data_IF_156239732581
#
_entry.id   IF_156239732581
#
_cell.length_a   1.000
_cell.length_b   1.000
_cell.length_c   1.000
_cell.angle_alpha   90.00
_cell.angle_beta   90.00
_cell.angle_gamma   90.00
#
_symmetry.space_group_name_H-M   'P 1'
#
loop_
_entity.id
_entity.type
_entity.pdbx_description
1 polymer ?
#
# COMPACT_ATOMS: atom_id res chain seq x y z
N UNK A 1 6.95 -1.15 -11.55
CA UNK A 1 5.95 -2.29 -11.66
C UNK A 1 4.17 -1.56 -12.09
N UNK A 2 3.27 -2.07 -12.66
CA UNK A 2 2.50 -1.55 -13.28
C UNK A 2 1.28 -2.18 -12.67
N UNK A 3 0.39 -0.79 -11.39
CA UNK A 3 -0.57 -1.65 -11.49
C UNK A 3 -1.84 -1.58 -11.88
N UNK A 4 -2.93 -1.97 -11.89
CA UNK A 4 -4.47 -1.71 -11.64
C UNK A 4 -5.11 -0.64 -11.15
N UNK A 5 -5.74 -0.05 -11.93
CA UNK A 5 -6.52 1.73 -11.24
C UNK A 5 -7.48 1.02 -10.03
N UNK A 6 -7.49 1.55 -8.80
CA UNK A 6 -8.79 1.45 -8.71
C UNK A 6 -10.42 2.18 -9.23
N UNK A 7 -10.79 1.28 -8.94
CA UNK A 7 -12.21 1.91 -9.84
C UNK A 7 -12.96 3.18 -9.15
N UNK A 8 -12.89 3.18 -7.85
CA UNK A 8 -13.19 3.80 -7.09
C UNK A 8 -12.74 5.10 -6.90
N UNK A 9 -13.44 6.33 -7.31
CA UNK A 9 -12.84 7.49 -7.42
C UNK A 9 -12.15 8.66 -6.12
N UNK A 10 -13.07 7.85 -5.13
CA UNK A 10 -12.38 8.43 -4.06
C UNK A 10 -11.05 7.84 -4.10
N UNK A 11 -10.01 7.11 -4.52
CA UNK A 11 -8.99 6.09 -4.30
C UNK A 11 -8.41 6.59 -5.20
N UNK A 12 -9.05 7.26 -6.25
CA UNK A 12 -7.83 7.72 -7.41
C UNK A 12 -7.28 9.38 -6.96
N UNK A 13 -8.47 10.08 -6.06
CA UNK A 13 -8.54 11.19 -5.34
C UNK A 13 -7.19 10.80 -4.31
N UNK A 14 -7.33 9.99 -3.34
CA UNK A 14 -6.82 9.50 -2.38
C UNK A 14 -5.54 9.45 -2.65
N UNK A 15 -4.88 8.81 -4.17
CA UNK A 15 -3.82 8.52 -4.48
C UNK A 15 -3.00 9.81 -5.75
N UNK A 16 -3.96 10.47 -5.78
CA UNK A 16 -3.59 11.61 -6.10
C UNK A 16 -3.76 11.56 -8.25
N UNK A 17 -4.51 10.71 -8.22
CA UNK A 17 -3.98 9.88 -10.14
C UNK A 17 -5.14 10.94 -10.60
N UNK A 18 -4.94 10.63 -12.39
CA UNK A 18 -6.07 10.99 -13.26
C UNK A 18 -6.94 10.21 -13.01
N UNK A 19 -8.14 10.59 -13.82
CA UNK A 19 -9.28 9.99 -14.19
C UNK A 19 -9.15 9.12 -15.19
N UNK A 20 -9.95 8.19 -15.66
CA UNK A 20 -9.53 7.02 -17.04
C UNK A 20 -7.85 6.33 -17.10
N UNK A 21 -7.96 5.45 -17.83
CA UNK A 21 -7.11 4.66 -18.13
C UNK A 21 -7.14 3.47 -17.34
N UNK A 22 -6.71 1.88 -17.43
CA UNK A 22 -6.77 1.16 -16.53
C UNK A 22 -5.84 0.67 -15.68
N UNK A 23 -4.62 1.34 -15.98
CA UNK A 23 -3.14 1.15 -14.96
C UNK A 23 -2.25 2.59 -14.68
N UNK A 24 -1.90 2.30 -13.72
CA UNK A 24 -0.98 3.11 -12.95
C UNK A 24 0.80 2.46 -12.79
N UNK A 25 1.76 3.21 -12.62
CA UNK A 25 3.27 3.15 -11.80
C UNK A 25 3.06 3.34 -10.67
N UNK A 26 4.04 3.04 -9.61
CA UNK A 26 3.71 3.79 -8.12
C UNK A 26 4.11 4.93 -7.92
N UNK A 27 5.51 5.26 -9.22
CA UNK A 27 5.26 6.58 -8.91
C UNK A 27 4.87 7.75 -9.62
N UNK A 28 3.68 7.10 -9.83
CA UNK A 28 2.61 8.27 -10.39
C UNK A 28 1.61 8.86 -9.04
N UNK A 29 1.91 7.71 -8.10
CA UNK A 29 1.49 8.37 -6.98
C UNK A 29 1.17 9.82 -6.32
N UNK A 30 0.97 10.77 -6.09
CA UNK A 30 1.03 11.77 -5.65
C UNK A 30 1.39 12.10 -3.87
N UNK A 31 2.16 12.18 -3.46
CA UNK A 31 3.38 11.69 -2.23
C UNK A 31 4.61 11.59 -2.32
N UNK A 32 4.89 11.62 -1.69
CA UNK A 32 6.16 11.79 -1.16
C UNK A 32 7.11 10.18 -0.58
N UNK A 33 6.34 9.34 -0.08
CA UNK A 33 6.47 7.89 0.56
C UNK A 33 5.12 6.98 -0.05
N UNK A 34 5.18 5.66 -0.54
CA UNK A 34 3.95 4.89 -0.52
C UNK A 34 4.41 3.50 0.28
N UNK A 35 3.71 3.08 1.23
CA UNK A 35 3.68 2.09 1.96
C UNK A 35 3.32 1.42 1.09
N UNK A 36 3.35 0.16 0.80
CA UNK A 36 3.00 -1.24 0.21
C UNK A 36 2.69 -2.16 0.48
N UNK A 37 1.40 -2.85 1.09
CA UNK A 37 1.48 -4.17 1.62
C UNK A 37 1.24 -5.11 0.50
N UNK A 38 2.54 -6.09 0.93
CA UNK A 38 2.11 -7.58 0.16
C UNK A 38 0.73 -8.04 0.94
N UNK A 39 0.07 -8.58 0.79
CA UNK A 39 -0.95 -9.46 1.37
C UNK A 39 -1.35 -10.27 0.36
N UNK A 40 -2.47 -11.78 1.09
CA UNK A 40 -3.56 -12.37 0.39
C UNK A 40 -4.39 -12.53 1.22
N UNK A 41 -6.04 -12.31 0.77
CA UNK A 41 -7.00 -12.76 1.50
C UNK A 41 -7.15 -14.08 2.01
N UNK A 42 -5.73 -15.22 1.76
CA UNK A 42 -5.64 -16.87 2.41
C UNK A 42 -4.95 -16.87 3.47
N UNK A 43 -3.94 -15.17 3.62
CA UNK A 43 -2.68 -15.41 5.18
C UNK A 43 -3.28 -15.12 5.96
N UNK A 44 -3.90 -15.82 6.70
CA UNK A 44 -4.39 -16.08 8.51
C UNK A 44 -3.47 -14.50 8.83
N UNK A 45 -2.35 -14.46 9.14
CA UNK A 45 -1.20 -13.34 9.39
C UNK A 45 -1.98 -12.25 8.70
N UNK A 46 -2.01 -11.93 7.31
CA UNK A 46 -2.71 -10.46 6.72
C UNK A 46 -3.65 -10.14 7.46
N UNK A 47 -4.66 -11.68 7.71
CA UNK A 47 -6.12 -11.46 8.29
C UNK A 47 -6.30 -10.79 9.88
N UNK A 48 -5.23 -11.57 10.25
CA UNK A 48 -4.77 -10.79 11.92
C UNK A 48 -4.09 -9.47 12.09
N UNK A 49 -3.52 -8.60 10.82
CA UNK A 49 -2.85 -7.44 10.81
C UNK A 49 -3.41 -6.53 10.22
N UNK A 50 -4.47 -6.79 9.29
CA UNK A 50 -5.71 -5.78 8.90
C UNK A 50 -5.84 -4.87 10.19
N UNK A 51 -6.27 -5.06 10.67
CA UNK A 51 -6.95 -3.56 12.05
C UNK A 51 -5.84 -2.84 12.55
N UNK A 52 -4.59 -3.12 12.54
CA UNK A 52 -3.46 -2.92 12.75
C UNK A 52 -2.99 -1.77 11.30
N UNK A 53 -3.04 -2.06 10.40
CA UNK A 53 -2.59 -1.29 9.35
C UNK A 53 -4.07 -0.35 8.61
N UNK A 54 -4.65 -0.85 8.87
CA UNK A 54 -5.95 0.45 9.20
C UNK A 54 -6.27 1.72 10.06
N UNK A 55 -5.24 1.23 11.62
CA UNK A 55 -4.89 2.15 12.42
C UNK A 55 -3.36 2.94 11.75
N UNK A 56 -2.67 2.27 11.16
CA UNK A 56 -1.75 2.99 10.40
C UNK A 56 -1.88 4.19 9.66
N UNK A 57 -3.23 3.65 8.83
CA UNK A 57 -4.14 4.54 7.56
C UNK A 57 -4.38 5.49 8.53
N UNK A 58 -4.95 5.52 9.36
CA UNK A 58 -5.77 6.13 10.28
C UNK A 58 -4.55 7.27 11.34
N UNK A 59 -3.34 7.05 11.44
CA UNK A 59 -2.67 8.02 12.05
C UNK A 59 -1.69 8.63 11.17
N UNK A 60 -1.73 8.29 9.59
CA UNK A 60 -1.25 8.89 8.81
C UNK A 60 -2.41 10.11 8.41
N UNK A 61 -3.75 9.33 7.86
CA UNK A 61 -4.42 10.43 7.49
C UNK A 61 -5.32 11.83 7.95
N UNK A 62 -5.21 11.51 9.44
CA UNK A 62 -5.56 12.35 10.71
C UNK A 62 -4.53 12.87 11.04
N UNK A 63 -3.09 12.99 10.46
CA UNK A 63 -2.30 14.35 10.66
C UNK A 63 -1.91 15.22 9.39
N UNK A 64 -2.15 16.25 9.57
CA UNK A 64 -1.71 17.08 8.39
C UNK A 64 -0.20 17.14 8.33
N UNK A 65 0.90 16.45 8.90
CA UNK A 65 1.83 16.46 8.43
C UNK A 65 2.22 15.69 7.48
N UNK A 66 1.91 14.41 7.30
CA UNK A 66 1.34 13.02 6.90
C UNK A 66 0.67 12.71 5.83
N UNK A 67 -0.54 13.15 5.70
CA UNK A 67 -1.58 12.79 4.80
C UNK A 67 -1.29 12.91 3.77
N UNK A 68 -0.99 14.10 3.04
CA UNK A 68 -0.22 14.57 1.78
C UNK A 68 1.29 13.74 1.16
N UNK A 69 1.76 13.35 2.47
CA UNK A 69 3.09 12.68 2.08
C UNK A 69 2.76 11.51 2.16
N UNK A 70 2.08 10.44 2.81
CA UNK A 70 2.25 9.41 3.07
C UNK A 70 1.35 8.85 2.12
N UNK A 71 1.24 7.79 1.27
CA UNK A 71 0.25 6.91 0.83
C UNK A 71 0.44 4.93 1.30
N UNK A 72 -0.23 4.60 1.71
CA UNK A 72 -0.74 3.32 1.45
C UNK A 72 -1.29 2.73 0.39
N UNK A 73 -1.40 1.40 -0.10
CA UNK A 73 -1.59 0.90 -1.14
C UNK A 73 -1.35 -0.88 -0.47
N UNK A 74 -2.25 -1.78 -1.01
CA UNK A 74 -2.01 -3.13 -0.53
C UNK A 74 -2.08 -3.72 -2.15
N UNK A 75 -1.71 -4.57 -2.51
CA UNK A 75 -1.33 -5.33 -3.30
C UNK A 75 -1.89 -6.80 -2.91
N UNK A 76 -2.87 -7.55 -3.09
CA UNK A 76 -3.42 -8.66 -3.08
C UNK A 76 -2.78 -9.89 -4.09
N UNK A 77 -1.83 -10.47 -3.31
CA UNK A 77 -0.67 -11.68 -4.70
C UNK A 77 -2.05 -12.85 -4.59
N UNK A 78 -2.06 -13.26 -5.77
CA UNK A 78 -2.66 -14.57 -6.18
C UNK A 78 -4.59 -14.26 -5.95
N UNK A 79 -4.79 -13.05 -5.58
CA UNK A 79 -6.02 -12.08 -5.23
C UNK A 79 -6.89 -11.38 -6.46
N UNK A 80 -7.99 -12.22 -6.76
CA UNK A 80 -8.83 -11.75 -7.82
C UNK A 80 -9.53 -10.40 -7.83
N UNK A 81 -10.30 -9.70 -8.23
CA UNK A 81 -10.61 -8.59 -7.49
C UNK A 81 -11.64 -8.57 -6.63
N UNK A 82 -12.75 -9.72 -6.98
CA UNK A 82 -13.83 -10.02 -6.39
C UNK A 82 -13.04 -10.42 -4.72
N UNK A 83 -12.23 -11.49 -4.43
CA UNK A 83 -11.34 -11.55 -2.79
C UNK A 83 -10.79 -10.54 -2.12
N UNK A 84 -9.98 -9.69 -2.97
CA UNK A 84 -9.59 -8.13 -2.88
C UNK A 84 -10.95 -7.23 -2.15
N UNK A 85 -11.84 -7.00 -2.84
CA UNK A 85 -13.16 -7.15 -2.09
C UNK A 85 -13.73 -7.50 -0.84
N UNK A 86 -13.96 -8.66 -0.80
CA UNK A 86 -13.98 -9.70 0.25
C UNK A 86 -13.29 -9.19 1.59
N UNK A 87 -12.16 -9.42 1.18
CA UNK A 87 -11.01 -8.92 2.24
C UNK A 87 -11.34 -7.75 2.89
N UNK A 88 -10.96 -6.50 2.12
CA UNK A 88 -11.61 -5.37 2.18
C UNK A 88 -13.06 -5.48 3.22
N UNK A 89 -14.04 -5.69 2.84
CA UNK A 89 -15.22 -5.24 3.15
C UNK A 89 -14.99 -6.06 4.77
N UNK A 90 -14.49 -7.95 4.66
CA UNK A 90 -14.42 -8.35 6.16
C UNK A 90 -13.85 -7.28 7.13
N UNK A 91 -12.65 -7.05 6.69
CA UNK A 91 -11.97 -6.57 7.90
C UNK A 91 -11.54 -4.51 7.45
N UNK A 92 -12.79 -4.71 6.61
CA UNK A 92 -13.29 -2.90 6.52
C UNK A 92 -11.85 -2.18 6.63
N UNK A 93 -10.77 -2.80 5.35
CA UNK A 93 -9.98 -2.01 4.98
C UNK A 93 -10.02 -0.65 4.65
N UNK A 94 -8.93 0.44 5.07
CA UNK A 94 -9.92 2.00 4.28
C UNK A 94 -9.13 2.17 2.90
N UNK A 95 -8.12 1.90 2.95
CA UNK A 95 -6.90 2.52 1.99
C UNK A 95 -7.20 1.38 0.70
N UNK A 96 -6.76 1.92 -0.59
CA UNK A 96 -6.85 0.99 -2.36
C UNK A 96 -6.39 -0.23 -2.18
N UNK A 97 -6.98 -1.29 -2.12
CA UNK A 97 -6.52 -2.48 -2.44
C UNK A 97 -6.07 -3.42 -4.27
N UNK A 98 -5.41 -3.50 -4.65
CA UNK A 98 -5.23 -4.10 -5.87
C UNK A 98 -4.63 -5.20 -6.28
N UNK A 99 -5.94 -5.96 -7.13
CA UNK A 99 -5.35 -6.99 -7.20
C UNK A 99 -4.36 -7.47 -8.38
N UNK A 100 -3.68 -8.97 -7.92
CA UNK A 100 -2.69 -9.72 -8.24
C UNK A 100 -2.93 -10.92 -9.06
N UNK A 101 -3.85 -10.96 -9.57
CA UNK A 101 -4.47 -12.35 -10.19
C UNK A 101 -3.77 -13.27 -10.17
N UNK A 102 -2.98 -12.70 -11.70
CA UNK A 102 -2.29 -13.51 -12.89
C UNK A 102 -0.39 -13.88 -11.98
N UNK A 103 -0.17 -13.02 -10.20
CA UNK A 103 1.28 -13.06 -10.05
C UNK A 103 2.04 -11.92 -10.37
N UNK A 104 2.31 -11.12 -11.37
CA UNK A 104 2.61 -10.33 -11.94
C UNK A 104 3.54 -9.46 -11.31
N UNK A 105 2.98 -9.09 -10.09
CA UNK A 105 3.56 -8.09 -8.98
C UNK A 105 4.11 -8.78 -8.08
N UNK A 106 3.50 -9.92 -7.84
CA UNK A 106 4.27 -11.05 -6.79
C UNK A 106 5.67 -11.19 -7.15
N UNK A 107 6.10 -11.81 -8.35
CA UNK A 107 7.14 -11.97 -9.60
C UNK A 107 8.20 -11.04 -9.46
N UNK A 108 7.87 -9.61 -9.81
CA UNK A 108 8.36 -8.60 -9.69
C UNK A 108 9.23 -7.86 -8.17
N UNK A 109 8.54 -8.21 -7.07
CA UNK A 109 9.07 -8.67 -6.09
C UNK A 109 9.66 -9.30 -5.26
N UNK A 110 10.28 -10.46 -5.82
CA UNK A 110 11.02 -11.68 -5.35
C UNK A 110 9.98 -12.88 -4.53
N UNK A 111 8.73 -12.68 -4.99
CA UNK A 111 8.01 -13.91 -4.61
C UNK A 111 7.65 -13.93 -3.37
N UNK A 112 7.91 -13.16 -2.44
CA UNK A 112 8.03 -12.75 -0.72
C UNK A 112 6.80 -13.43 0.02
N UNK A 113 6.70 -14.01 1.14
CA UNK A 113 5.81 -14.57 1.46
C UNK A 113 5.21 -13.02 2.35
N UNK A 114 3.85 -13.19 2.88
CA UNK A 114 2.70 -12.45 3.43
C UNK A 114 2.52 -12.88 4.45
N UNK A 115 2.01 -11.41 5.29
CA UNK A 115 2.47 -10.00 4.90
C UNK A 115 3.79 -9.45 4.60
N UNK A 116 4.10 -8.70 3.74
CA UNK A 116 5.37 -8.18 3.30
C UNK A 116 5.10 -6.76 3.46
N UNK A 117 6.24 -5.50 3.69
CA UNK A 117 6.24 -4.04 3.74
C UNK A 117 7.37 -3.41 2.70
N UNK A 118 6.83 -3.24 1.77
CA UNK A 118 8.13 -2.32 0.72
C UNK A 118 7.73 -0.96 1.07
N UNK A 119 8.18 0.05 1.15
CA UNK A 119 8.07 1.51 1.34
C UNK A 119 9.25 1.91 0.49
N UNK A 120 8.62 2.69 -0.11
CA UNK A 120 9.30 3.81 -1.34
C UNK A 120 8.96 5.11 -1.29
N UNK A 121 10.08 5.74 -1.28
CA UNK A 121 10.14 7.59 -1.57
C UNK A 121 9.90 7.36 -3.27
N UNK A 122 8.83 8.41 -3.07
CA UNK A 122 8.21 8.99 -4.17
C UNK A 122 9.24 10.32 -4.74
N UNK A 123 10.16 10.18 -6.12
CA UNK A 123 10.33 11.45 -6.36
C UNK A 123 9.98 11.62 -8.01
N UNK A 124 8.69 12.39 -8.37
CA UNK A 124 7.59 12.27 -9.59
C UNK A 124 8.34 12.15 -11.00
N UNK A 125 9.90 12.69 -10.86
CA UNK A 125 10.64 12.46 -11.78
C UNK A 125 11.77 11.34 -12.05
N UNK A 126 12.12 10.70 -10.90
CA UNK A 126 13.20 9.90 -10.40
C UNK A 126 12.05 8.03 -10.00
N UNK A 127 12.91 7.02 -10.48
CA UNK A 127 12.67 6.00 -10.40
C UNK A 127 11.92 5.72 -8.48
N UNK A 128 11.33 5.07 -8.44
CA UNK A 128 11.33 4.82 -6.86
C UNK A 128 12.41 4.36 -5.98
N UNK A 129 12.88 5.13 -5.17
CA UNK A 129 13.88 4.71 -4.04
C UNK A 129 13.47 3.71 -2.93
N UNK A 130 13.44 2.58 -3.02
CA UNK A 130 13.46 1.44 -1.78
C UNK A 130 14.01 2.08 -0.31
N UNK A 131 13.64 1.92 0.05
CA UNK A 131 13.71 2.66 1.73
C UNK A 131 13.38 1.75 3.32
N UNK A 132 12.44 0.43 3.04
CA UNK A 132 12.62 -0.33 3.66
C UNK A 132 11.72 -1.49 3.05
N UNK A 133 12.02 -2.46 3.24
CA UNK A 133 11.51 -3.71 2.74
C UNK A 133 11.73 -4.54 4.02
N UNK A 134 10.52 -5.16 4.30
CA UNK A 134 10.77 -6.35 5.29
C UNK A 134 9.35 -7.37 5.57
N UNK A 135 9.53 -9.01 5.80
CA UNK A 135 8.66 -9.64 6.06
C UNK A 135 7.59 -9.34 7.33
N UNK A 136 6.39 -9.69 7.74
CA UNK A 136 6.13 -9.47 8.29
C UNK A 136 5.10 -8.40 9.00
N UNK A 137 4.00 -8.58 10.19
CA UNK A 137 3.22 -7.36 10.84
C UNK A 137 4.11 -6.63 11.30
N UNK A 138 4.03 -5.07 11.61
CA UNK A 138 4.54 -4.64 12.46
C UNK A 138 3.48 -4.70 13.98
N UNK A 139 4.10 -5.26 15.54
CA UNK A 139 3.37 -5.12 16.36
C UNK A 139 3.09 -3.64 16.74
N UNK A 140 3.60 -2.68 16.32
CA UNK A 140 3.92 -1.18 16.91
C UNK A 140 3.91 -0.16 15.66
N UNK A 141 2.94 -0.13 15.11
CA UNK A 141 2.53 0.64 13.61
C UNK A 141 2.88 2.06 13.82
N UNK A 142 3.22 2.58 15.21
CA UNK A 142 3.21 4.28 15.53
C UNK A 142 5.44 4.03 15.50
N UNK A 143 5.75 3.18 15.68
CA UNK A 143 7.10 2.42 16.03
C UNK A 143 7.69 2.81 14.39
N UNK A 144 6.72 1.87 13.74
CA UNK A 144 7.19 1.58 12.39
C UNK A 144 6.93 3.09 11.52
N UNK A 145 5.80 3.81 11.80
CA UNK A 145 5.26 5.16 11.04
C UNK A 145 6.86 5.79 11.38
N UNK A 146 7.21 6.19 12.84
CA UNK A 146 8.57 6.55 13.25
C UNK A 146 9.25 7.15 12.28
N UNK A 147 9.76 5.47 12.31
CA UNK A 147 10.97 4.68 11.53
C UNK A 147 10.77 5.18 10.08
N UNK A 148 9.78 5.27 8.90
CA UNK A 148 9.62 5.75 7.53
C UNK A 148 9.68 6.98 7.60
N UNK A 149 9.11 7.79 8.45
CA UNK A 149 9.21 9.52 8.35
C UNK A 149 10.51 9.91 8.78
N UNK A 150 11.53 9.16 9.25
CA UNK A 150 13.00 9.41 9.51
C UNK A 150 13.70 8.69 8.10
N UNK A 151 13.07 7.84 7.99
CA UNK A 151 14.10 7.51 6.14
C UNK A 151 13.07 8.02 5.24
N UNK A 152 12.40 8.44 5.21
CA UNK A 152 12.16 9.23 4.00
C UNK A 152 12.52 10.76 4.18
N UNK A 153 12.76 10.74 5.21
CA UNK A 153 12.93 12.74 5.86
C UNK A 153 11.98 13.85 5.65
N UNK A 154 10.82 13.01 6.09
CA UNK A 154 9.69 13.98 6.33
C UNK A 154 9.62 14.53 7.63
N UNK A 155 10.18 16.15 7.01
CA UNK A 155 9.74 17.07 7.99
C UNK A 155 8.30 17.49 8.58
#
# INVERSE_FOLDING_TARGET
MELLKPADSAYLKYLGLPAGGASFKVHQIKAKVAIIQIFSMYCPYCQADAPNVNRLYGLIENNPQFKDKIKIIGIGVGNSQFEVGVFKKKYKVEFPLIPDADFKIHKIVGEVRTPYFVVAKLDGSKPPQVIYSKLGAHEDVEVFLTQIVKLAEIK
#
